data_IF_501189511978
#
_entry.id   IF_501189511978
#
_cell.length_a   1.000
_cell.length_b   1.000
_cell.length_c   1.000
_cell.angle_alpha   90.00
_cell.angle_beta   90.00
_cell.angle_gamma   90.00
#
_symmetry.space_group_name_H-M   'P 1'
#
loop_
_entity.id
_entity.type
_entity.pdbx_description
1 polymer ?
#
# COMPACT_ATOMS: atom_id res chain seq x y z
N UNK A 1 0.54 19.41 22.89
CA UNK A 1 0.61 18.41 23.27
C UNK A 1 -0.73 17.60 22.84
N UNK A 2 -0.33 16.35 21.73
CA UNK A 2 -1.14 15.52 21.73
C UNK A 2 -0.29 14.53 21.17
N UNK A 3 -0.07 12.69 21.94
CA UNK A 3 0.59 11.63 22.48
C UNK A 3 0.24 11.17 20.77
N UNK A 4 1.38 10.94 20.07
CA UNK A 4 1.44 9.61 18.95
C UNK A 4 2.43 9.17 19.64
N UNK A 5 2.12 8.09 21.10
CA UNK A 5 2.68 6.88 21.13
C UNK A 5 1.86 6.21 20.78
N UNK A 6 2.42 5.34 19.74
CA UNK A 6 1.94 4.35 18.77
C UNK A 6 3.48 3.45 18.34
N UNK A 7 3.85 3.07 19.37
CA UNK A 7 5.27 1.65 19.27
C UNK A 7 3.97 0.27 19.03
N UNK A 8 2.73 0.76 18.08
CA UNK A 8 2.17 -0.73 17.38
C UNK A 8 3.33 -0.69 16.08
N UNK A 9 4.39 -1.34 16.06
CA UNK A 9 4.60 -1.35 14.20
C UNK A 9 3.26 -2.35 13.64
N UNK A 10 2.72 -1.64 13.31
CA UNK A 10 1.52 -1.48 12.60
C UNK A 10 0.91 -0.89 11.08
N UNK A 11 0.91 -1.33 9.89
CA UNK A 11 0.49 -0.79 9.12
C UNK A 11 -0.82 -0.92 8.88
N UNK A 12 -0.96 0.83 8.99
CA UNK A 12 -2.61 1.01 8.86
C UNK A 12 -3.04 1.20 7.44
N UNK A 13 -4.00 0.44 6.89
CA UNK A 13 -4.33 0.01 5.25
C UNK A 13 -6.38 1.01 5.16
N UNK A 14 -5.11 2.24 4.57
CA UNK A 14 -6.48 3.16 4.29
C UNK A 14 -6.89 3.08 2.93
N UNK A 15 -7.73 3.48 2.46
CA UNK A 15 -8.55 3.09 0.65
C UNK A 15 -7.38 3.59 0.10
N UNK A 16 -6.91 4.28 -0.43
CA UNK A 16 -5.44 4.13 -0.94
C UNK A 16 -4.53 3.46 -1.10
N UNK A 17 -4.19 2.56 -0.09
CA UNK A 17 -2.79 1.85 0.19
C UNK A 17 -3.98 0.52 -0.07
N UNK A 18 -5.46 0.06 0.30
CA UNK A 18 -5.92 -1.35 0.08
C UNK A 18 -6.46 -1.29 -1.39
N UNK A 19 -6.38 -0.35 -2.40
CA UNK A 19 -6.31 -0.14 -3.68
C UNK A 19 -4.73 -0.40 -5.00
N UNK A 20 -4.29 0.28 -3.85
CA UNK A 20 -2.57 -0.28 -4.62
C UNK A 20 -2.28 -1.99 -4.11
N UNK A 21 -2.66 -2.48 -2.91
CA UNK A 21 -2.36 -4.01 -2.69
C UNK A 21 -3.52 -4.72 -3.80
N UNK A 22 -4.65 -4.15 -3.92
CA UNK A 22 -5.29 -5.19 -4.88
C UNK A 22 -4.79 -4.98 -6.54
N UNK A 23 -4.42 -4.21 -6.61
CA UNK A 23 -3.77 -3.94 -8.08
C UNK A 23 -2.41 -4.89 -8.19
N UNK A 24 -1.64 -4.69 -7.21
CA UNK A 24 -0.68 -5.79 -7.13
C UNK A 24 -1.01 -7.33 -6.69
N UNK A 25 -1.82 -7.30 -6.40
CA UNK A 25 -2.75 -8.70 -6.44
C UNK A 25 -2.48 -9.47 -4.98
N UNK A 26 -1.88 -8.09 -3.77
CA UNK A 26 -0.82 -9.12 -2.43
C UNK A 26 -2.05 -9.29 -1.90
N UNK A 27 -3.45 -8.39 -2.02
CA UNK A 27 -4.73 -8.69 -1.51
C UNK A 27 -5.69 -9.39 -1.98
N UNK A 28 -6.95 -10.21 -2.03
CA UNK A 28 -7.66 -10.53 -3.11
C UNK A 28 -9.13 -9.13 -2.68
N UNK A 29 -10.17 -9.76 -2.59
CA UNK A 29 -11.44 -9.44 -2.21
C UNK A 29 -11.28 -9.22 -0.76
N UNK A 30 -10.71 -8.31 0.25
CA UNK A 30 -10.63 -8.66 1.32
C UNK A 30 -10.98 -7.36 1.97
N UNK A 31 -11.54 -7.01 3.41
CA UNK A 31 -11.91 -5.60 3.50
C UNK A 31 -10.33 -5.20 4.03
N UNK A 32 -10.35 -3.79 4.53
CA UNK A 32 -9.48 -3.01 5.03
C UNK A 32 -8.56 -3.97 5.94
N UNK A 33 -9.49 -4.33 7.12
CA UNK A 33 -8.71 -5.04 8.30
C UNK A 33 -7.95 -6.02 8.05
N UNK A 34 -8.20 -6.56 7.08
CA UNK A 34 -7.98 -8.14 7.01
C UNK A 34 -6.94 -7.90 5.70
N UNK A 35 -6.69 -6.47 5.40
CA UNK A 35 -5.60 -6.10 4.37
C UNK A 35 -4.31 -5.34 5.03
N UNK A 36 -5.18 -5.03 6.30
CA UNK A 36 -3.90 -4.93 7.35
C UNK A 36 -3.35 -5.97 7.93
N UNK A 37 -4.16 -6.95 8.18
CA UNK A 37 -3.28 -8.11 8.86
C UNK A 37 -2.56 -8.68 8.06
N UNK A 38 -3.03 -9.34 7.00
CA UNK A 38 -1.78 -9.57 5.40
C UNK A 38 -0.75 -8.86 5.67
N UNK A 39 -0.85 -7.69 5.77
CA UNK A 39 0.35 -6.43 5.15
C UNK A 39 1.21 -6.58 6.56
N UNK A 40 0.83 -6.68 7.65
CA UNK A 40 1.48 -6.55 9.06
C UNK A 40 2.18 -8.08 9.27
N UNK A 41 2.01 -8.93 8.87
CA UNK A 41 2.07 -10.45 8.96
C UNK A 41 3.55 -10.43 8.02
N UNK A 42 3.33 -10.11 6.41
CA UNK A 42 4.20 -10.38 5.88
C UNK A 42 5.57 -9.28 5.57
N UNK A 43 4.93 -8.31 6.34
CA UNK A 43 6.14 -7.28 6.66
C UNK A 43 7.24 -6.66 7.29
N UNK A 44 7.94 -7.07 7.87
CA UNK A 44 9.19 -6.87 8.79
C UNK A 44 8.71 -6.07 9.64
N UNK A 45 8.83 -6.01 11.06
CA UNK A 45 8.37 -4.58 12.16
C UNK A 45 9.34 -3.72 11.59
N UNK A 46 10.71 -3.43 11.48
CA UNK A 46 11.71 -2.74 10.95
C UNK A 46 10.87 -2.05 9.77
N UNK A 47 10.77 -2.06 8.80
CA UNK A 47 9.98 -1.75 7.42
C UNK A 47 8.91 -1.01 8.38
N UNK A 48 7.71 -1.58 8.96
CA UNK A 48 6.33 -1.15 8.87
C UNK A 48 6.07 0.40 9.13
N UNK A 49 6.89 1.05 9.64
CA UNK A 49 6.70 2.64 9.96
C UNK A 49 6.97 3.20 8.61
N UNK A 50 8.42 2.52 7.31
CA UNK A 50 8.50 3.59 6.30
C UNK A 50 7.65 2.91 5.28
N UNK A 51 7.46 2.10 5.05
CA UNK A 51 6.02 0.84 4.19
C UNK A 51 5.02 1.90 4.36
N UNK A 52 4.30 1.87 5.42
CA UNK A 52 3.13 2.92 5.51
C UNK A 52 3.36 3.88 5.08
N UNK A 53 4.29 5.02 5.18
CA UNK A 53 4.58 6.01 4.36
C UNK A 53 4.64 6.44 3.06
N UNK A 54 5.10 4.97 2.56
CA UNK A 54 5.41 4.91 1.09
C UNK A 54 4.48 4.36 0.31
N UNK A 55 3.42 3.17 0.97
CA UNK A 55 2.50 3.15 0.46
C UNK A 55 1.48 4.34 -0.13
N UNK A 56 1.12 4.81 1.30
CA UNK A 56 -0.03 5.72 0.73
C UNK A 56 0.60 6.75 0.41
N UNK A 57 2.13 6.93 0.37
CA UNK A 57 2.84 8.38 -1.09
C UNK A 57 2.21 7.70 -2.17
N UNK A 58 2.64 6.42 -2.69
CA UNK A 58 2.27 6.01 -3.79
C UNK A 58 0.57 6.13 -3.98
N UNK A 59 -0.19 5.15 -3.17
CA UNK A 59 -1.66 5.13 -3.77
C UNK A 59 -1.74 6.60 -4.01
N UNK A 60 -1.51 7.82 -3.58
CA UNK A 60 -2.00 9.17 -3.60
C UNK A 60 -1.15 10.16 -4.73
N UNK A 61 0.03 9.72 -4.99
CA UNK A 61 0.75 10.14 -5.91
C UNK A 61 0.81 9.70 -7.23
N UNK A 62 0.46 8.49 -7.60
CA UNK A 62 1.17 7.47 -8.14
C UNK A 62 -0.15 6.53 -9.10
N UNK A 63 -0.33 6.01 -7.43
CA UNK A 63 -1.25 4.70 -8.06
C UNK A 63 -2.68 5.98 -8.06
N UNK A 64 -3.16 6.48 -8.61
CA UNK A 64 -4.27 7.39 -8.56
C UNK A 64 -5.12 6.42 -9.16
N UNK A 65 -6.57 6.28 -8.43
CA UNK A 65 -7.91 5.75 -8.70
C UNK A 65 -8.23 5.62 -10.26
N UNK A 66 -7.91 6.88 -11.21
CA UNK A 66 -8.31 7.20 -12.14
C UNK A 66 -7.35 7.40 -13.09
N UNK A 67 -6.45 7.07 -13.90
CA UNK A 67 -5.49 7.29 -15.02
C UNK A 67 -4.10 7.12 -13.62
N UNK A 68 -3.79 5.84 -13.40
CA UNK A 68 -2.57 6.22 -12.77
C UNK A 68 -1.54 6.03 -13.69
N UNK A 69 0.00 6.51 -12.86
CA UNK A 69 1.03 6.78 -13.55
C UNK A 69 1.81 5.70 -13.38
N UNK A 70 1.56 5.07 -14.15
CA UNK A 70 2.20 3.40 -14.33
C UNK A 70 3.67 3.55 -14.58
N UNK A 71 3.99 4.76 -15.23
CA UNK A 71 5.65 5.12 -15.94
C UNK A 71 6.44 5.65 -15.01
N UNK A 72 6.01 6.09 -13.96
CA UNK A 72 6.59 6.49 -12.56
C UNK A 72 6.64 5.80 -11.92
N UNK A 73 5.86 4.88 -11.54
CA UNK A 73 5.64 4.28 -10.14
C UNK A 73 6.88 2.85 -10.48
N UNK A 74 7.53 2.87 -9.51
CA UNK A 74 8.94 1.95 -9.39
C UNK A 74 8.50 0.62 -9.03
N UNK A 75 6.87 0.02 -8.64
CA UNK A 75 6.63 -1.11 -8.36
C UNK A 75 5.97 -1.99 -9.55
N UNK A 76 5.64 -0.95 -11.46
CA UNK A 76 4.78 -1.01 -12.06
C UNK A 76 5.55 -2.53 -12.63
N UNK A 77 6.55 -2.96 -12.72
CA UNK A 77 7.03 -4.17 -13.27
C UNK A 77 6.14 -5.39 -12.79
N UNK A 78 5.90 -5.61 -10.99
CA UNK A 78 5.32 -6.44 -10.14
C UNK A 78 4.12 -6.46 -10.41
N UNK A 79 3.37 -5.24 -11.26
CA UNK A 79 2.00 -4.81 -11.18
C UNK A 79 1.61 -5.09 -12.29
N UNK A 80 0.42 -6.35 -11.99
CA UNK A 80 -0.30 -7.02 -13.02
C UNK A 80 -1.02 -5.62 -13.80
N UNK A 81 -1.70 -4.81 -12.94
CA UNK A 81 -2.48 -3.15 -13.45
C UNK A 81 -1.27 -2.61 -14.35
N UNK A 82 0.09 -2.29 -13.95
CA UNK A 82 1.18 -1.45 -14.30
C UNK A 82 1.64 -1.70 -15.70
N UNK A 83 1.88 -3.58 -15.58
CA UNK A 83 2.58 -4.23 -17.07
C UNK A 83 1.53 -3.94 -18.26
N UNK A 84 0.75 -3.96 -18.06
CA UNK A 84 -0.76 -3.43 -19.27
C UNK A 84 -0.79 -2.13 -19.81
N UNK A 85 0.12 -1.29 -18.81
CA UNK A 85 -0.41 0.26 -18.87
C UNK A 85 0.85 0.76 -19.46
N UNK A 86 1.66 -0.17 -19.27
CA UNK A 86 3.26 0.64 -20.00
C UNK A 86 3.98 0.02 -21.46
#
# INVERSE_FOLDING_TARGET
MMNHLFSEDSIAVDTHVLRVLRRLELVADTTAEQAADTINSITPAKYKRHAHEWLIQLGMQVCHARSPDCRSCSVSMLCSTGRSNS
#
